data_IF_399295925526
#
_entry.id   IF_399295925526
#
_cell.length_a   1.000
_cell.length_b   1.000
_cell.length_c   1.000
_cell.angle_alpha   90.00
_cell.angle_beta   90.00
_cell.angle_gamma   90.00
#
_symmetry.space_group_name_H-M   'P 1'
#
loop_
_entity.id
_entity.type
_entity.pdbx_description
1 polymer ?
#
# COMPACT_ATOMS: atom_id res chain seq x y z
N UNK A 1 30.21 90.18 14.56
CA UNK A 1 30.34 88.71 14.77
C UNK A 1 28.73 88.24 15.55
N UNK A 2 27.50 87.18 14.63
CA UNK A 2 26.53 86.70 15.29
C UNK A 2 26.47 85.17 14.90
N UNK A 3 26.82 84.74 15.99
CA UNK A 3 26.52 82.80 16.04
C UNK A 3 25.15 82.18 15.42
N UNK A 4 25.13 81.60 14.56
CA UNK A 4 24.20 80.74 14.16
C UNK A 4 24.13 79.53 15.45
N UNK A 5 22.87 79.17 16.30
CA UNK A 5 22.65 77.79 16.51
C UNK A 5 22.21 77.16 15.69
N UNK A 6 22.50 75.86 15.16
CA UNK A 6 22.26 74.80 14.60
C UNK A 6 21.79 73.94 15.03
N UNK A 7 20.23 73.44 15.43
CA UNK A 7 19.72 72.70 15.86
C UNK A 7 19.57 71.37 15.12
N UNK A 8 20.32 70.79 15.45
CA UNK A 8 19.92 69.52 14.43
C UNK A 8 18.48 68.57 15.29
N UNK A 9 17.76 68.10 14.51
CA UNK A 9 16.83 67.53 14.86
C UNK A 9 17.05 66.15 14.41
N UNK A 10 16.98 65.01 15.49
CA UNK A 10 16.81 63.58 15.88
C UNK A 10 15.46 63.15 15.42
N UNK A 11 15.36 62.31 13.69
CA UNK A 11 14.05 62.33 13.42
C UNK A 11 14.69 60.45 13.88
N UNK A 12 13.72 59.87 14.71
CA UNK A 12 13.60 58.20 15.17
C UNK A 12 12.50 57.71 14.18
N UNK A 13 13.11 57.41 13.04
CA UNK A 13 13.12 56.35 12.41
C UNK A 13 12.17 54.92 13.41
N UNK A 14 11.12 54.55 13.28
CA UNK A 14 10.35 53.31 13.70
C UNK A 14 10.13 52.17 12.56
N UNK A 15 11.12 51.55 12.75
CA UNK A 15 11.20 50.09 12.02
C UNK A 15 10.17 49.31 12.83
N UNK A 16 8.68 49.55 12.08
CA UNK A 16 7.68 48.16 12.12
C UNK A 16 8.20 46.93 11.39
N UNK A 17 8.24 46.26 12.20
CA UNK A 17 8.64 44.61 11.90
C UNK A 17 7.65 44.14 10.95
N UNK A 18 7.74 43.91 9.84
CA UNK A 18 6.86 42.97 9.37
C UNK A 18 6.64 41.47 9.78
N UNK A 19 6.01 41.08 10.47
CA UNK A 19 6.07 39.88 10.72
C UNK A 19 5.81 39.48 9.74
N UNK A 20 6.43 38.23 9.13
CA UNK A 20 6.31 36.77 8.15
C UNK A 20 5.58 36.36 9.18
N UNK A 21 4.13 36.31 8.70
CA UNK A 21 3.87 35.01 9.39
C UNK A 21 3.60 33.64 8.15
N UNK A 22 4.44 33.38 8.87
CA UNK A 22 4.85 32.20 8.28
C UNK A 22 3.00 31.27 8.50
N UNK A 23 1.99 31.18 7.14
CA UNK A 23 0.92 30.53 7.03
C UNK A 23 1.58 29.23 6.57
N UNK A 24 1.96 28.34 7.62
CA UNK A 24 1.98 26.92 7.43
C UNK A 24 0.56 26.55 6.85
N UNK A 25 0.84 26.22 5.71
CA UNK A 25 -0.16 25.41 4.82
C UNK A 25 0.01 24.07 5.36
N UNK A 26 -0.77 23.99 6.22
CA UNK A 26 -1.22 21.95 6.27
C UNK A 26 -1.55 22.16 5.18
N UNK A 27 -1.38 21.37 4.21
CA UNK A 27 -1.92 20.21 3.21
C UNK A 27 -2.79 19.45 3.86
N UNK A 28 -3.53 19.20 4.57
CA UNK A 28 -4.43 18.13 4.30
C UNK A 28 -4.35 17.14 3.32
N UNK A 29 -3.22 16.61 3.48
CA UNK A 29 -3.37 15.63 2.39
C UNK A 29 -3.35 14.53 3.13
N UNK A 30 -4.94 14.12 3.05
CA UNK A 30 -5.77 12.77 2.99
C UNK A 30 -5.43 11.54 2.17
N UNK A 31 -4.74 10.61 3.07
CA UNK A 31 -4.38 9.65 1.73
C UNK A 31 -5.49 8.84 1.82
N UNK A 32 -5.36 8.16 0.48
CA UNK A 32 -6.42 7.86 -0.52
C UNK A 32 -5.91 6.24 -0.51
N UNK A 33 -7.10 5.26 -1.01
CA UNK A 33 -7.47 3.97 -1.48
C UNK A 33 -8.07 4.19 -2.57
N UNK A 34 -7.46 4.02 -4.04
CA UNK A 34 -8.33 3.57 -5.07
C UNK A 34 -8.50 2.06 -5.71
N UNK A 35 -9.29 1.01 -5.53
CA UNK A 35 -9.75 -0.07 -5.87
C UNK A 35 -9.24 0.06 -7.55
N UNK A 36 -8.40 -0.91 -8.22
CA UNK A 36 -7.88 -1.36 -8.72
C UNK A 36 -9.09 -2.41 -9.89
N UNK A 37 -8.67 -3.52 -8.94
CA UNK A 37 -9.46 -4.62 -9.36
C UNK A 37 -8.87 -6.08 -8.44
N UNK A 38 -9.66 -6.88 -8.11
CA UNK A 38 -9.63 -8.02 -7.24
C UNK A 38 -9.02 -7.78 -5.88
N UNK A 39 -7.86 -7.67 -5.53
CA UNK A 39 -6.95 -7.58 -4.30
C UNK A 39 -6.40 -6.38 -5.01
N UNK A 40 -6.68 -5.99 -6.00
CA UNK A 40 -5.55 -4.87 -6.68
C UNK A 40 -6.23 -3.46 -5.86
N UNK A 41 -5.25 -2.76 -5.69
CA UNK A 41 -5.35 -1.25 -4.55
C UNK A 41 -4.29 -0.68 -4.26
N UNK A 42 -4.33 0.94 -5.52
CA UNK A 42 -3.79 1.72 -5.29
C UNK A 42 -3.95 3.08 -3.98
N UNK A 43 -2.43 3.22 -3.22
CA UNK A 43 -2.23 3.96 -2.32
C UNK A 43 -1.75 4.92 -2.90
N UNK A 44 -1.91 6.15 -2.24
CA UNK A 44 -1.51 7.42 -2.28
C UNK A 44 -1.87 8.67 -1.46
N UNK A 45 -0.84 9.20 -0.39
CA UNK A 45 -0.82 10.51 -0.09
C UNK A 45 0.15 11.56 -0.44
N UNK A 46 -0.25 12.35 -0.46
CA UNK A 46 0.30 13.11 -1.13
C UNK A 46 0.81 13.14 -2.58
N UNK A 47 2.36 12.93 -2.74
CA UNK A 47 2.52 12.92 -4.39
C UNK A 47 3.36 11.11 -3.91
N UNK A 48 3.63 10.87 -2.93
CA UNK A 48 3.84 9.05 -2.78
C UNK A 48 2.75 8.40 -2.92
N UNK A 49 2.82 7.62 -4.12
CA UNK A 49 2.27 6.35 -4.19
C UNK A 49 2.93 5.19 -4.82
N UNK A 50 1.94 4.03 -4.22
CA UNK A 50 2.31 2.43 -4.25
C UNK A 50 1.12 1.93 -4.92
N UNK A 51 1.48 0.74 -5.50
CA UNK A 51 -0.03 -0.44 -5.94
C UNK A 51 0.21 -1.81 -5.11
N UNK A 52 -0.63 -2.39 -4.83
CA UNK A 52 -0.64 -3.82 -4.22
C UNK A 52 -1.11 -4.51 -5.54
N UNK A 53 -0.93 -5.59 -6.23
CA UNK A 53 -0.96 -6.15 -7.30
C UNK A 53 -1.62 -5.83 -8.63
N UNK A 54 -1.32 -4.96 -8.86
CA UNK A 54 -2.23 -4.13 -10.00
C UNK A 54 -2.59 -4.96 -10.85
N UNK A 55 -2.04 -5.60 -11.82
CA UNK A 55 -2.13 -6.17 -12.91
C UNK A 55 -2.91 -7.75 -12.94
N UNK A 56 -4.06 -8.20 -12.18
CA UNK A 56 -4.23 -9.66 -12.84
C UNK A 56 -4.67 -9.47 -13.69
N UNK A 57 -4.28 -10.52 -14.60
CA UNK A 57 -4.85 -10.42 -15.84
C UNK A 57 -6.17 -11.36 -16.05
N UNK A 58 -5.82 -12.28 -14.89
CA UNK A 58 -6.73 -13.75 -14.91
C UNK A 58 -7.53 -13.70 -13.62
N UNK A 59 -8.65 -13.47 -13.64
CA UNK A 59 -10.11 -13.10 -12.54
C UNK A 59 -10.74 -14.70 -12.62
N UNK A 60 -10.06 -15.43 -13.10
CA UNK A 60 -11.13 -16.82 -13.58
C UNK A 60 -12.49 -17.18 -13.72
N UNK A 61 -13.32 -15.80 -14.16
CA UNK A 61 -14.24 -15.50 -14.42
C UNK A 61 -15.24 -15.44 -13.01
N UNK A 62 -14.43 -15.41 -11.86
CA UNK A 62 -14.72 -14.71 -10.83
C UNK A 62 -14.64 -13.80 -9.68
N UNK A 63 -13.42 -13.46 -10.06
CA UNK A 63 -13.03 -12.17 -9.93
C UNK A 63 -12.64 -11.24 -10.43
N UNK A 64 -13.00 -9.57 -10.50
CA UNK A 64 -12.56 -8.35 -11.44
C UNK A 64 -11.21 -8.48 -11.63
N UNK A 65 -11.01 -8.29 -13.23
CA UNK A 65 -10.08 -8.02 -14.18
C UNK A 65 -9.54 -6.83 -14.36
N UNK A 66 -8.04 -6.16 -14.32
CA UNK A 66 -7.74 -4.87 -14.15
C UNK A 66 -8.63 -4.73 -15.65
N UNK A 67 -9.19 -3.28 -15.69
CA UNK A 67 -9.80 -2.72 -16.51
C UNK A 67 -8.72 -2.33 -17.47
N UNK A 68 -8.89 -2.16 -19.14
CA UNK A 68 -7.81 -1.80 -20.33
C UNK A 68 -7.87 -0.62 -20.14
N UNK A 69 -8.39 0.41 -19.19
CA UNK A 69 -8.35 2.02 -19.32
C UNK A 69 -7.54 2.22 -18.39
N UNK A 70 -7.21 1.16 -16.82
CA UNK A 70 -6.24 1.41 -16.28
C UNK A 70 -4.69 0.97 -16.40
N UNK A 71 -5.15 -0.47 -17.19
CA UNK A 71 -3.71 -0.95 -18.13
C UNK A 71 -3.04 0.44 -18.74
N UNK A 72 -3.85 0.95 -20.01
CA UNK A 72 -3.34 1.86 -20.66
C UNK A 72 -2.91 2.92 -20.02
N UNK A 73 -3.48 3.75 -18.63
CA UNK A 73 -3.26 4.88 -17.93
C UNK A 73 -1.83 4.48 -16.92
N UNK A 74 -1.63 3.18 -16.48
CA UNK A 74 -0.40 2.57 -15.82
C UNK A 74 0.86 2.81 -16.66
N UNK A 75 0.52 1.81 -18.15
CA UNK A 75 1.91 2.19 -18.95
C UNK A 75 2.28 3.19 -19.31
N UNK A 76 1.09 4.52 -19.52
CA UNK A 76 1.38 5.85 -19.98
C UNK A 76 2.15 6.43 -18.69
N UNK A 77 2.26 6.05 -17.75
CA UNK A 77 2.39 6.81 -16.41
C UNK A 77 1.45 8.21 -16.46
N UNK A 78 -0.13 8.24 -16.19
CA UNK A 78 -1.21 9.00 -16.37
C UNK A 78 -2.33 8.92 -15.50
N UNK A 79 -2.77 9.93 -15.14
CA UNK A 79 -3.76 9.89 -14.48
C UNK A 79 -3.73 9.44 -12.85
N UNK A 80 -4.32 8.65 -12.07
CA UNK A 80 -3.90 8.23 -10.85
C UNK A 80 -3.02 7.31 -10.91
N UNK A 81 -1.97 6.93 -12.16
CA UNK A 81 -0.78 6.16 -12.33
C UNK A 81 0.49 6.70 -12.39
N UNK A 82 -0.18 7.98 -12.47
CA UNK A 82 0.99 9.05 -12.51
C UNK A 82 2.23 8.80 -11.74
N UNK A 83 3.14 8.80 -11.47
CA UNK A 83 4.25 8.63 -10.19
C UNK A 83 4.16 8.23 -9.47
N UNK A 84 4.15 6.46 -9.70
CA UNK A 84 4.35 5.15 -8.58
C UNK A 84 5.40 5.37 -8.41
N UNK A 85 5.98 5.58 -6.92
CA UNK A 85 7.09 4.80 -6.42
C UNK A 85 7.24 3.45 -6.57
N UNK A 86 6.36 2.41 -5.99
CA UNK A 86 6.72 1.53 -5.82
C UNK A 86 5.62 0.47 -6.24
N UNK A 87 5.68 -0.86 -6.33
CA UNK A 87 4.57 -2.18 -7.18
C UNK A 87 4.56 -3.39 -5.39
N UNK A 88 3.99 -3.75 -5.00
CA UNK A 88 4.19 -4.74 -4.03
C UNK A 88 3.39 -5.55 -4.28
N UNK A 89 3.83 -7.15 -4.74
CA UNK A 89 3.13 -8.40 -5.02
C UNK A 89 2.94 -8.89 -3.45
N UNK A 90 1.98 -9.28 -3.45
CA UNK A 90 1.95 -10.49 -2.35
C UNK A 90 2.24 -12.03 -2.33
N UNK A 91 1.51 -12.61 -3.79
CA UNK A 91 2.01 -13.87 -4.32
C UNK A 91 2.17 -13.95 -5.68
N UNK A 92 2.14 -14.70 -6.08
CA UNK A 92 2.83 -15.03 -7.51
C UNK A 92 1.65 -16.20 -8.32
N UNK A 93 0.20 -16.25 -8.16
CA UNK A 93 -1.40 -16.80 -8.14
C UNK A 93 -1.46 -15.09 -9.55
N UNK A 94 -2.35 -16.02 -10.74
CA UNK A 94 -2.44 -15.22 -11.49
C UNK A 94 -3.55 -14.57 -11.37
N UNK A 95 -4.31 -13.94 -10.52
CA UNK A 95 -5.60 -13.31 -9.90
C UNK A 95 -4.75 -12.42 -9.09
N UNK A 96 -3.16 -12.33 -8.90
CA UNK A 96 -2.33 -10.99 -8.11
C UNK A 96 -1.43 -11.02 -9.05
N UNK A 97 -0.82 -11.48 -10.10
CA UNK A 97 0.29 -11.67 -10.47
C UNK A 97 0.14 -11.74 -12.16
N UNK A 98 0.52 -11.27 -12.98
CA UNK A 98 1.20 -12.03 -14.29
C UNK A 98 2.27 -11.55 -14.65
N UNK A 99 3.71 -12.27 -14.27
CA UNK A 99 4.90 -12.03 -14.70
C UNK A 99 4.98 -11.21 -16.26
N UNK A 100 4.53 -11.18 -17.40
CA UNK A 100 4.77 -10.54 -18.65
C UNK A 100 3.88 -8.73 -18.38
N UNK A 101 2.98 -8.46 -17.50
CA UNK A 101 2.66 -7.64 -17.35
C UNK A 101 3.37 -7.06 -16.50
N UNK A 102 3.75 -7.44 -15.42
CA UNK A 102 4.72 -6.48 -14.49
C UNK A 102 6.04 -6.33 -15.34
N UNK A 103 6.31 -7.43 -15.70
CA UNK A 103 7.76 -6.79 -17.07
C UNK A 103 7.59 -5.65 -17.52
N UNK A 104 6.54 -5.45 -18.66
CA UNK A 104 5.76 -4.34 -19.60
C UNK A 104 5.89 -3.16 -18.16
N UNK A 105 5.11 -3.59 -18.08
CA UNK A 105 5.27 -2.56 -17.03
C UNK A 105 6.48 -1.84 -16.07
N UNK A 106 7.07 -2.53 -15.50
CA UNK A 106 8.48 -1.70 -15.51
C UNK A 106 9.42 -1.36 -16.43
N UNK A 107 9.32 -1.85 -17.35
CA UNK A 107 10.14 -1.10 -18.78
C UNK A 107 9.02 -0.12 -18.96
N UNK A 108 7.84 0.46 -19.15
CA UNK A 108 7.61 1.38 -19.17
C UNK A 108 7.50 2.47 -18.57
N UNK A 109 7.77 2.05 -16.85
CA UNK A 109 7.70 3.21 -15.71
C UNK A 109 9.48 3.09 -15.42
N UNK A 110 10.50 3.15 -15.68
CA UNK A 110 11.25 3.12 -15.53
C UNK A 110 12.10 3.30 -13.68
N UNK A 111 11.44 4.38 -13.36
CA UNK A 111 11.62 4.62 -11.81
C UNK A 111 10.96 4.23 -10.54
N UNK A 112 10.10 3.00 -10.71
CA UNK A 112 8.92 1.94 -10.41
C UNK A 112 9.72 1.15 -9.64
N UNK A 113 9.92 0.95 -8.33
CA UNK A 113 10.65 -0.15 -7.21
C UNK A 113 9.60 -1.14 -7.24
N UNK A 114 10.03 -2.41 -7.60
CA UNK A 114 9.31 -3.42 -7.79
C UNK A 114 9.60 -4.47 -6.06
N UNK A 115 8.63 -4.49 -4.96
CA UNK A 115 8.31 -5.52 -3.94
C UNK A 115 7.80 -6.89 -4.14
N UNK A 116 8.54 -7.77 -4.03
CA UNK A 116 7.85 -9.03 -4.34
C UNK A 116 8.46 -10.87 -4.10
N UNK A 117 7.68 -11.14 -3.79
CA UNK A 117 8.17 -12.90 -3.20
C UNK A 117 9.08 -13.29 -4.10
N UNK A 118 10.04 -13.99 -3.62
CA UNK A 118 10.44 -15.31 -4.46
C UNK A 118 9.93 -15.88 -5.58
N UNK A 119 8.91 -16.23 -5.40
CA UNK A 119 8.51 -17.25 -6.47
C UNK A 119 7.61 -16.58 -7.72
N UNK A 120 7.70 -14.90 -7.38
CA UNK A 120 7.46 -14.07 -8.28
C UNK A 120 8.56 -13.83 -9.53
N UNK A 121 10.02 -13.41 -9.16
CA UNK A 121 10.95 -13.25 -9.81
C UNK A 121 10.83 -15.01 -10.43
N UNK A 122 10.79 -15.68 -9.87
CA UNK A 122 11.02 -17.00 -10.47
C UNK A 122 10.37 -17.10 -11.78
N UNK A 123 9.15 -16.86 -11.95
CA UNK A 123 8.25 -16.93 -12.24
C UNK A 123 8.68 -15.96 -13.53
N UNK A 124 9.11 -14.62 -13.46
CA UNK A 124 9.43 -13.76 -14.65
C UNK A 124 10.59 -14.03 -14.68
N UNK A 125 11.73 -14.76 -14.22
CA UNK A 125 13.10 -15.12 -14.98
C UNK A 125 12.83 -16.07 -16.17
N UNK A 126 11.56 -16.86 -16.25
CA UNK A 126 11.08 -17.96 -17.21
C UNK A 126 9.98 -17.33 -18.14
N UNK A 127 9.98 -15.72 -17.95
CA UNK A 127 9.53 -14.76 -19.40
C UNK A 127 10.61 -15.02 -20.35
N UNK A 128 9.76 -14.51 -21.42
CA UNK A 128 10.68 -14.32 -22.76
C UNK A 128 11.16 -12.95 -22.57
N UNK A 129 10.79 -12.06 -22.45
CA UNK A 129 10.73 -10.50 -22.12
C UNK A 129 11.35 -10.42 -21.27
N UNK A 130 11.79 -11.34 -20.07
CA UNK A 130 12.94 -10.69 -18.80
C UNK A 130 14.03 -10.65 -19.31
N UNK A 131 14.92 -9.14 -18.93
CA UNK A 131 16.31 -8.99 -19.09
C UNK A 131 16.33 -8.99 -17.82
N UNK A 132 17.68 -9.29 -17.14
CA UNK A 132 18.22 -9.46 -16.13
C UNK A 132 18.34 -7.81 -15.51
N UNK A 133 18.24 -6.77 -16.47
CA UNK A 133 18.48 -4.90 -16.15
C UNK A 133 17.04 -4.86 -14.91
N UNK A 134 16.14 -5.92 -14.49
CA UNK A 134 14.82 -4.79 -14.28
C UNK A 134 15.39 -5.63 -12.62
N UNK A 135 16.07 -6.86 -12.41
CA UNK A 135 16.30 -6.75 -11.35
C UNK A 135 16.75 -6.12 -10.22
N UNK A 136 17.69 -4.91 -10.61
CA UNK A 136 18.61 -3.87 -10.01
C UNK A 136 17.38 -3.24 -9.35
N UNK A 137 15.95 -2.90 -9.77
CA UNK A 137 15.15 -2.33 -9.36
C UNK A 137 13.66 -3.49 -8.54
N UNK A 138 14.25 -4.08 -8.04
CA UNK A 138 13.82 -5.45 -6.89
C UNK A 138 13.71 -5.32 -5.83
N UNK A 139 13.10 -5.43 -5.04
CA UNK A 139 13.42 -5.86 -3.26
C UNK A 139 12.92 -7.30 -3.66
N UNK A 140 13.61 -8.42 -3.35
CA UNK A 140 13.22 -9.46 -3.48
C UNK A 140 12.67 -10.05 -1.37
N UNK A 141 11.94 -10.10 -1.35
CA UNK A 141 11.57 -11.15 -0.40
C UNK A 141 11.44 -12.78 -0.20
N UNK A 142 12.62 -13.27 0.82
CA UNK A 142 12.61 -14.68 0.84
C UNK A 142 12.51 -15.04 2.05
N UNK A 143 11.67 -14.87 2.80
CA UNK A 143 11.34 -16.26 3.98
C UNK A 143 10.37 -16.97 4.10
N UNK A 144 10.38 -17.81 5.34
CA UNK A 144 9.28 -18.78 5.24
C UNK A 144 8.51 -18.26 6.70
N UNK A 145 7.35 -18.98 6.71
CA UNK A 145 6.39 -18.52 7.62
C UNK A 145 6.93 -18.82 9.19
N UNK A 146 6.46 -18.04 9.83
CA UNK A 146 7.01 -17.48 11.36
C UNK A 146 8.80 -16.93 11.45
N UNK A 147 9.19 -16.70 9.70
CA UNK A 147 10.72 -15.63 10.38
C UNK A 147 9.83 -14.30 10.52
N UNK A 148 10.85 -13.31 11.34
CA UNK A 148 10.91 -12.41 11.99
C UNK A 148 10.52 -11.15 10.46
N UNK A 149 9.71 -10.10 10.67
CA UNK A 149 9.66 -9.25 9.74
C UNK A 149 10.52 -8.89 9.23
N UNK A 150 10.69 -8.64 7.76
CA UNK A 150 11.56 -8.04 7.33
C UNK A 150 11.18 -6.37 6.45
N UNK A 151 12.46 -5.37 6.82
CA UNK A 151 11.91 -4.06 6.72
C UNK A 151 12.58 -3.30 5.47
N UNK A 152 12.04 -3.02 4.30
CA UNK A 152 12.53 -2.61 3.34
C UNK A 152 11.99 -1.38 3.14
N UNK A 153 12.86 0.05 2.92
CA UNK A 153 12.97 0.85 2.59
C UNK A 153 13.10 1.78 1.04
N UNK A 154 11.90 2.85 0.64
CA UNK A 154 12.31 3.02 -0.47
C UNK A 154 11.79 4.35 -0.92
N UNK A 155 12.80 5.47 -0.60
CA UNK A 155 12.35 7.02 -0.86
C UNK A 155 11.60 6.87 0.65
N UNK A 156 10.45 7.86 0.92
CA UNK A 156 9.94 8.38 1.67
C UNK A 156 9.02 6.76 2.31
N UNK A 157 9.12 5.42 1.75
CA UNK A 157 8.32 4.69 2.01
C UNK A 157 9.09 3.45 2.92
N UNK A 158 8.66 2.43 3.87
CA UNK A 158 8.83 2.03 4.79
C UNK A 158 7.69 1.15 4.76
N UNK A 159 8.61 -0.02 4.55
CA UNK A 159 7.63 -1.66 4.56
C UNK A 159 7.52 -2.59 5.41
N UNK A 160 7.40 -3.44 5.95
CA UNK A 160 7.23 -4.59 6.65
C UNK A 160 7.12 -5.59 5.51
N UNK A 161 7.62 -6.91 5.49
CA UNK A 161 7.12 -7.95 4.98
C UNK A 161 6.93 -9.24 6.30
N UNK A 162 5.76 -9.66 6.39
CA UNK A 162 5.26 -11.24 7.17
C UNK A 162 4.86 -12.04 6.05
N UNK A 163 5.57 -13.41 6.43
CA UNK A 163 4.93 -14.17 5.42
C UNK A 163 4.02 -15.07 6.12
N UNK A 164 2.72 -15.16 5.93
CA UNK A 164 1.56 -15.67 6.39
C UNK A 164 0.94 -16.99 5.17
N UNK A 165 0.78 -17.74 5.68
CA UNK A 165 0.10 -18.62 4.48
C UNK A 165 -0.76 -18.61 3.81
N UNK A 166 -1.27 -18.21 2.94
CA UNK A 166 -2.52 -18.80 1.98
C UNK A 166 -3.33 -19.84 2.38
N UNK A 167 -4.25 -18.51 1.88
CA UNK A 167 -6.02 -19.70 2.49
C UNK A 167 -5.93 -21.24 1.53
N UNK A 168 -6.85 -21.94 2.79
CA UNK A 168 -6.55 -23.50 2.34
C UNK A 168 -4.95 -24.49 3.17
N UNK A 169 -4.32 -23.27 3.74
CA UNK A 169 -3.70 -24.36 4.30
C UNK A 169 -3.75 -24.94 5.03
N UNK A 170 -3.30 -26.23 5.69
CA UNK A 170 -2.19 -27.15 5.43
C UNK A 170 -2.36 -27.83 3.79
N UNK A 171 -3.04 -27.66 3.06
CA UNK A 171 -2.90 -28.27 2.09
C UNK A 171 -1.72 -28.07 1.18
N UNK A 172 -0.93 -29.15 0.75
CA UNK A 172 0.61 -28.87 0.24
C UNK A 172 0.84 -27.86 -0.92
N UNK A 173 -0.31 -27.91 -1.74
CA UNK A 173 -0.33 -26.56 -2.95
C UNK A 173 -0.14 -25.44 -2.34
N UNK A 174 -1.30 -25.22 -1.23
CA UNK A 174 -1.33 -23.90 -0.64
C UNK A 174 0.29 -23.67 0.46
N UNK A 175 0.33 -24.16 1.06
CA UNK A 175 1.82 -24.39 2.06
C UNK A 175 2.87 -23.89 1.45
N UNK A 176 3.12 -24.15 0.27
CA UNK A 176 3.97 -23.86 -0.98
C UNK A 176 3.47 -22.54 -1.27
N UNK A 177 2.89 -21.75 -1.15
CA UNK A 177 2.76 -20.71 -1.81
C UNK A 177 3.32 -19.52 -0.67
N UNK A 178 4.39 -18.57 -1.32
CA UNK A 178 4.73 -17.28 -0.50
C UNK A 178 3.86 -16.39 -0.68
N UNK A 179 3.23 -15.93 0.25
CA UNK A 179 2.10 -15.20 0.69
C UNK A 179 2.03 -14.40 1.57
N UNK A 180 2.99 -13.01 1.23
CA UNK A 180 3.42 -11.66 1.99
C UNK A 180 1.94 -11.14 2.18
N UNK A 181 1.88 -10.63 3.61
CA UNK A 181 1.40 -9.57 4.22
C UNK A 181 2.43 -8.69 4.53
N UNK A 182 2.41 -7.55 3.33
CA UNK A 182 3.05 -5.85 3.90
C UNK A 182 2.44 -4.86 4.27
N UNK A 183 3.05 -4.45 6.09
CA UNK A 183 2.51 -3.21 6.34
C UNK A 183 3.97 -2.06 5.75
N UNK A 184 2.47 -1.25 5.27
CA UNK A 184 3.40 0.06 4.36
C UNK A 184 3.26 0.99 5.02
N UNK A 185 4.38 2.27 5.30
CA UNK A 185 4.14 3.54 5.68
C UNK A 185 4.38 4.22 4.76
N UNK A 186 3.76 5.43 4.36
CA UNK A 186 3.83 6.53 3.63
C UNK A 186 4.50 7.50 3.91
N UNK A 187 5.59 8.51 4.25
CA UNK A 187 5.50 9.43 4.52
C UNK A 187 5.54 9.63 6.40
N UNK A 188 5.84 8.28 6.16
CA UNK A 188 6.59 8.68 8.03
C UNK A 188 4.48 8.91 8.85
N UNK A 189 3.84 8.75 7.85
CA UNK A 189 2.71 8.72 8.23
C UNK A 189 1.04 7.95 8.09
N UNK A 190 0.47 8.03 7.21
CA UNK A 190 -0.11 6.78 6.41
C UNK A 190 0.47 5.32 6.57
N UNK A 191 -0.31 5.04 7.43
CA UNK A 191 0.00 2.90 7.65
C UNK A 191 -0.88 2.31 6.95
N UNK A 192 -0.56 1.26 6.13
CA UNK A 192 -1.65 0.20 5.89
C UNK A 192 -0.78 -1.01 5.78
N UNK A 193 -2.20 -2.09 5.64
CA UNK A 193 -1.57 -3.39 5.65
C UNK A 193 -2.22 -4.00 4.36
N UNK A 194 -1.66 -4.98 3.67
CA UNK A 194 -2.39 -5.47 2.28
C UNK A 194 -1.89 -7.14 2.59
N UNK A 195 -2.99 -7.99 2.85
CA UNK A 195 -2.89 -9.13 2.99
C UNK A 195 -3.15 -10.09 2.37
N UNK A 196 -2.83 -10.06 0.89
CA UNK A 196 -3.24 -11.16 -0.11
C UNK A 196 -4.35 -11.86 0.45
N UNK A 197 -3.97 -13.46 0.11
CA UNK A 197 -4.74 -14.15 0.14
C UNK A 197 -4.20 -15.02 1.33
N UNK A 198 -4.26 -14.33 2.58
CA UNK A 198 -3.98 -15.11 3.94
C UNK A 198 -4.85 -15.84 4.35
N UNK A 199 -4.39 -16.74 5.18
CA UNK A 199 -5.35 -17.74 5.75
C UNK A 199 -5.18 -17.60 7.03
N UNK A 200 -7.30 -17.34 7.49
CA UNK A 200 -7.58 -16.68 8.61
C UNK A 200 -7.16 -17.34 10.07
N UNK A 201 -6.19 -17.90 9.95
CA UNK A 201 -5.99 -18.61 11.16
C UNK A 201 -4.89 -18.02 12.01
N UNK A 202 -5.99 -17.67 13.22
CA UNK A 202 -5.02 -16.87 14.41
C UNK A 202 -3.67 -17.34 14.79
N UNK A 203 -2.65 -18.59 14.87
CA UNK A 203 -1.88 -19.38 14.84
C UNK A 203 -0.89 -19.02 14.06
N UNK A 204 -0.89 -17.68 12.91
CA UNK A 204 -0.29 -17.49 12.10
C UNK A 204 0.48 -16.25 12.33
N UNK A 205 -0.56 -15.16 12.91
CA UNK A 205 -0.43 -14.20 13.29
C UNK A 205 0.60 -13.96 14.77
N UNK A 206 -0.05 -14.74 15.70
CA UNK A 206 0.62 -14.64 16.85
C UNK A 206 2.14 -14.73 16.83
N UNK A 207 2.64 -15.51 16.38
CA UNK A 207 4.21 -14.95 16.18
C UNK A 207 4.56 -14.03 16.06
N UNK A 208 4.22 -12.98 14.79
CA UNK A 208 4.41 -11.88 14.97
C UNK A 208 3.88 -10.48 15.71
N UNK A 209 2.85 -10.51 16.75
CA UNK A 209 2.15 -10.15 17.82
C UNK A 209 3.01 -8.52 18.20
N UNK A 210 4.21 -8.94 17.88
CA UNK A 210 5.22 -7.90 18.52
C UNK A 210 5.54 -6.79 17.46
N UNK A 211 5.76 -7.52 16.64
CA UNK A 211 5.62 -6.62 15.41
C UNK A 211 4.58 -5.64 15.01
N UNK A 212 3.28 -6.69 15.19
CA UNK A 212 2.01 -6.02 14.53
C UNK A 212 1.58 -4.76 15.75
N UNK A 213 2.24 -4.71 16.77
CA UNK A 213 1.93 -3.72 18.49
C UNK A 213 2.86 -2.90 18.32
N UNK A 214 3.79 -2.69 17.39
CA UNK A 214 4.82 -1.84 17.48
C UNK A 214 4.58 -0.09 16.82
N UNK A 215 3.29 -0.30 15.55
CA UNK A 215 2.97 0.45 15.10
C UNK A 215 1.68 0.12 14.78
N UNK A 216 0.67 1.33 14.99
CA UNK A 216 -0.89 0.80 14.62
C UNK A 216 -1.30 1.21 13.21
N UNK A 217 -2.00 -0.23 12.55
CA UNK A 217 -2.16 0.31 10.99
C UNK A 217 -3.36 1.33 10.92
N UNK A 218 -3.89 1.89 10.46
CA UNK A 218 -4.90 2.96 10.29
C UNK A 218 -5.65 2.54 8.83
N UNK A 219 -5.26 1.47 7.73
CA UNK A 219 -6.23 0.74 7.18
C UNK A 219 -5.34 -0.69 6.75
N UNK A 220 -6.23 -1.92 6.97
CA UNK A 220 -6.02 -2.52 6.18
C UNK A 220 -7.26 -3.23 5.21
N UNK A 221 -6.58 -3.94 4.17
CA UNK A 221 -6.76 -4.36 3.01
C UNK A 221 -7.12 -6.01 2.85
N UNK A 222 -7.84 -6.59 3.83
CA UNK A 222 -8.09 -7.99 4.42
C UNK A 222 -8.42 -8.86 2.69
N UNK A 223 -8.55 -9.99 2.54
CA UNK A 223 -9.73 -10.84 1.48
C UNK A 223 -10.61 -10.96 2.39
N UNK A 224 -11.75 -10.87 1.55
CA UNK A 224 -12.79 -10.51 2.56
C UNK A 224 -13.23 -11.58 3.54
N UNK A 225 -13.09 -13.04 3.09
CA UNK A 225 -13.42 -13.99 4.17
C UNK A 225 -12.89 -13.82 5.64
N UNK A 226 -12.06 -13.07 6.42
CA UNK A 226 -11.81 -11.92 7.45
C UNK A 226 -12.77 -11.70 7.83
N UNK A 227 -13.95 -10.39 7.20
CA UNK A 227 -14.84 -10.08 7.67
C UNK A 227 -16.10 -10.78 7.87
N UNK A 228 -16.11 -11.70 6.94
CA UNK A 228 -17.24 -12.66 7.25
C UNK A 228 -16.52 -13.46 8.49
N UNK A 229 -16.52 -13.40 8.98
CA UNK A 229 -15.79 -14.92 10.52
C UNK A 229 -15.15 -13.98 11.63
N UNK A 230 -15.64 -14.19 13.20
CA UNK A 230 -15.42 -13.25 14.31
C UNK A 230 -13.97 -14.03 14.26
N UNK A 231 -13.53 -15.00 13.83
CA UNK A 231 -12.25 -15.13 13.78
C UNK A 231 -11.10 -14.20 13.28
N UNK A 232 -11.33 -14.07 12.11
CA UNK A 232 -10.65 -12.20 10.91
C UNK A 232 -10.99 -11.35 11.50
N UNK A 233 -12.30 -10.93 11.88
CA UNK A 233 -12.54 -9.96 13.03
C UNK A 233 -11.66 -9.84 13.87
N UNK A 234 -10.87 -10.87 15.08
CA UNK A 234 -10.34 -10.33 16.21
C UNK A 234 -8.70 -10.42 15.48
N UNK A 235 -8.05 -11.13 14.60
CA UNK A 235 -7.07 -11.27 13.63
C UNK A 235 -6.56 -9.87 13.61
N UNK A 236 -7.71 -9.10 13.11
CA UNK A 236 -7.38 -7.68 12.61
C UNK A 236 -7.78 -6.62 13.37
N UNK A 237 -8.72 -6.53 15.04
CA UNK A 237 -8.45 -5.64 15.72
C UNK A 237 -7.27 -6.16 16.79
N UNK A 238 -7.16 -7.35 17.21
CA UNK A 238 -6.66 -7.96 18.44
C UNK A 238 -4.87 -8.41 18.14
N UNK A 239 -4.84 -8.84 16.92
CA UNK A 239 -3.62 -9.36 16.68
C UNK A 239 -2.77 -8.84 16.06
N UNK A 240 -3.17 -7.91 15.06
CA UNK A 240 -2.68 -6.84 14.29
C UNK A 240 -2.83 -5.37 14.60
N UNK A 241 -3.50 -5.01 15.36
CA UNK A 241 -3.73 -3.38 15.53
C UNK A 241 -4.23 -2.99 14.74
N UNK A 242 -5.12 -3.17 13.93
CA UNK A 242 -5.96 -2.56 12.77
C UNK A 242 -6.96 -1.42 13.29
N UNK A 243 -7.22 -0.50 12.73
CA UNK A 243 -8.11 0.45 13.36
C UNK A 243 -9.28 0.30 12.16
N UNK A 244 -8.64 0.06 10.62
CA UNK A 244 -10.20 -0.20 9.55
C UNK A 244 -9.49 -1.11 8.78
N UNK A 245 -10.50 -1.60 8.44
CA UNK A 245 -10.60 -2.56 7.45
C UNK A 245 -11.79 -2.48 6.48
N UNK A 246 -11.03 -2.54 5.29
CA UNK A 246 -11.74 -2.98 3.96
C UNK A 246 -11.06 -3.77 2.92
N UNK A 247 -12.54 -4.69 3.00
CA UNK A 247 -12.09 -6.13 2.33
C UNK A 247 -12.35 -5.76 0.79
N UNK A 248 -11.44 -6.63 0.57
CA UNK A 248 -10.68 -6.65 -0.85
C UNK A 248 -11.12 -8.15 -1.49
N UNK A 249 -10.21 -8.78 -2.86
CA UNK A 249 -10.56 -9.98 -3.22
C UNK A 249 -11.87 -10.51 -3.27
N UNK A 250 -13.24 -9.43 -3.36
CA UNK A 250 -14.60 -9.71 -3.16
C UNK A 250 -14.66 -10.26 -4.50
N UNK A 251 -15.26 -11.22 -4.96
CA UNK A 251 -16.22 -11.98 -6.29
C UNK A 251 -16.97 -11.49 -7.17
N UNK A 252 -17.08 -11.39 -8.20
CA UNK A 252 -18.60 -10.49 -9.50
C UNK A 252 -19.51 -11.08 -8.81
N UNK A 253 -19.90 -11.80 -8.29
CA UNK A 253 -20.97 -12.29 -7.17
C UNK A 253 -20.71 -12.19 -5.99
N UNK A 254 -21.04 -11.05 -5.44
CA UNK A 254 -20.36 -11.20 -3.89
C UNK A 254 -21.48 -11.69 -2.97
N UNK A 255 -20.45 -12.34 -1.79
CA UNK A 255 -21.56 -13.86 -0.76
C UNK A 255 -22.52 -12.91 0.08
N UNK A 256 -23.43 -13.64 0.24
CA UNK A 256 -24.23 -13.07 0.87
C UNK A 256 -24.20 -12.70 2.18
N UNK A 257 -23.15 -13.50 3.22
CA UNK A 257 -22.74 -13.11 4.24
C UNK A 257 -21.47 -11.85 4.31
N UNK A 258 -21.05 -11.54 2.95
CA UNK A 258 -20.49 -10.20 3.14
C UNK A 258 -21.14 -9.35 3.20
N UNK A 259 -23.11 -9.16 2.13
CA UNK A 259 -23.60 -8.43 2.11
C UNK A 259 -23.85 -8.18 3.45
N UNK A 260 -24.49 -9.03 4.43
CA UNK A 260 -25.20 -8.84 5.43
C UNK A 260 -24.33 -8.88 6.71
N UNK A 261 -22.79 -8.86 6.41
CA UNK A 261 -21.90 -8.52 7.77
C UNK A 261 -21.99 -6.79 7.92
N UNK A 262 -22.48 -5.93 7.04
CA UNK A 262 -22.53 -4.01 7.28
C UNK A 262 -20.87 -4.22 7.29
N UNK A 263 -19.97 -4.43 6.53
CA UNK A 263 -18.77 -3.82 6.95
C UNK A 263 -18.15 -3.38 5.52
N UNK A 264 -17.36 -2.97 5.34
CA UNK A 264 -16.81 -1.93 3.97
C UNK A 264 -16.30 -2.70 3.44
N UNK A 265 -16.29 -3.02 1.67
CA UNK A 265 -15.18 -3.90 0.67
C UNK A 265 -15.54 -3.29 -0.35
N UNK A 266 -14.22 -3.29 -0.86
CA UNK A 266 -14.35 -2.92 -2.82
C UNK A 266 -14.83 -4.17 -3.03
N UNK A 267 -16.02 -3.74 -4.14
CA UNK A 267 -16.44 -4.28 -5.50
C UNK A 267 -16.61 -3.98 -6.48
N UNK A 268 -15.77 -3.14 -7.32
CA UNK A 268 -16.03 -2.09 -8.06
C UNK A 268 -14.59 -1.19 -8.35
N UNK A 269 -13.90 -1.64 -9.70
CA UNK A 269 -12.95 -0.78 -10.10
C UNK A 269 -13.48 0.85 -10.03
N UNK A 270 -12.32 1.90 -9.59
CA UNK A 270 -12.68 2.97 -9.30
C UNK A 270 -13.22 3.08 -8.57
N UNK A 271 -13.55 2.43 -6.90
CA UNK A 271 -14.25 2.74 -5.84
C UNK A 271 -12.68 3.67 -5.16
N UNK A 272 -13.44 4.10 -4.17
CA UNK A 272 -12.14 5.22 -3.76
C UNK A 272 -12.60 5.03 -1.94
N UNK A 273 -11.74 5.35 -1.08
CA UNK A 273 -11.91 5.33 0.28
C UNK A 273 -11.03 6.14 0.92
N UNK A 274 -11.22 7.27 1.86
CA UNK A 274 -10.25 7.88 2.30
C UNK A 274 -9.62 7.11 3.77
N UNK A 275 -7.87 7.12 3.70
CA UNK A 275 -7.75 6.80 4.76
C UNK A 275 -7.48 7.41 5.85
N UNK A 276 -8.39 7.71 7.24
CA UNK A 276 -7.78 8.35 8.14
C UNK A 276 -6.64 7.98 8.89
N UNK A 277 -5.57 8.59 9.27
CA UNK A 277 -4.97 9.04 9.61
C UNK A 277 -4.84 9.41 11.35
N UNK A 278 -4.92 8.87 12.50
CA UNK A 278 -5.14 9.54 13.63
C UNK A 278 -3.63 10.20 13.77
N UNK A 279 -3.30 11.27 13.69
CA UNK A 279 -2.53 11.88 13.71
C UNK A 279 -2.22 11.88 15.85
N UNK A 280 -1.05 11.75 16.65
CA UNK A 280 -0.88 11.83 18.04
C UNK A 280 -1.07 13.80 18.12
N UNK A 281 -1.58 14.21 19.17
CA UNK A 281 -1.42 15.29 19.44
C UNK A 281 -0.15 15.56 19.94
N UNK A 282 0.73 16.51 19.48
CA UNK A 282 1.98 16.82 19.56
C UNK A 282 2.55 17.61 21.03
#
# INVERSE_FOLDING_TARGET
MKWVKVTASVILLSLSGCGSEHLSHSHDHHAQAHHIANAAVLISEGETKIMFDPLPLSGFGVYPETPQSDIAQMMAGEGNYAGIDAVFISHAHSDHFSAAAIIAYMNAQPDVTLVAPRQALDMMKKDQDWDGVLQARMRIVDMEAGDAAETITIGDITATAVRIPHAGWPAPKRAAIQNMVYRVTLNDDATVIHMGDADPRRQHFIPHKEHWDETRTDTAFPPYWFLTSSQGSYILSDEMNVEKSIGVHVPLEIPQELKDSGQDYFSKSGETREINVERSPE
#
